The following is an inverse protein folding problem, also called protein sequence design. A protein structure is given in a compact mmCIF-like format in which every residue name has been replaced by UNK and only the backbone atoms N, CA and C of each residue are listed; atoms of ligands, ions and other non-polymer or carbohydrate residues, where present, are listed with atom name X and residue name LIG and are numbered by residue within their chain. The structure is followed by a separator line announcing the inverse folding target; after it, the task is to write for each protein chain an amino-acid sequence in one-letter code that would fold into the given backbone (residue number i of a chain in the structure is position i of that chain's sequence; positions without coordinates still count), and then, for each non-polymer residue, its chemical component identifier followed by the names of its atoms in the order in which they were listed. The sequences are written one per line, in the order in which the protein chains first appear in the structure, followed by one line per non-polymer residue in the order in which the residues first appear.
data_IF_255167698913
#
_entry.id   IF_255167698913
#
_cell.length_a   1.000
_cell.length_b   1.000
_cell.length_c   1.000
_cell.angle_alpha   90.00
_cell.angle_beta   90.00
_cell.angle_gamma   90.00
#
_symmetry.space_group_name_H-M   'P 1'
#
loop_
_entity.id
_entity.type
_entity.pdbx_description
1 polymer ?
#
# COMPACT_ATOMS: atom_id res chain seq x y z
N UNK A 1 13.17 -14.10 2.54
CA UNK A 1 13.72 -13.17 1.96
C UNK A 1 13.98 -12.39 3.37
N UNK A 2 13.51 -11.70 3.86
CA UNK A 2 13.78 -10.74 5.12
C UNK A 2 14.96 -12.04 6.00
N UNK A 3 14.42 -13.35 6.51
CA UNK A 3 15.19 -13.68 7.24
C UNK A 3 16.43 -14.34 6.67
N UNK A 4 16.82 -14.10 5.49
CA UNK A 4 18.32 -14.24 4.44
C UNK A 4 18.99 -12.98 4.20
N UNK A 5 18.65 -11.64 4.90
CA UNK A 5 18.95 -10.22 4.74
C UNK A 5 19.11 -10.24 3.70
N UNK A 6 17.97 -10.29 2.98
CA UNK A 6 17.04 -9.77 1.84
C UNK A 6 16.05 -8.88 1.82
N UNK A 7 16.25 -7.33 1.74
CA UNK A 7 15.48 -6.43 1.47
C UNK A 7 14.43 -6.74 0.35
N UNK A 8 13.28 -7.08 0.68
CA UNK A 8 12.45 -7.02 -0.63
C UNK A 8 12.10 -5.90 -0.81
N UNK A 9 12.06 -5.61 -2.42
CA UNK A 9 11.21 -4.76 -3.09
C UNK A 9 10.08 -4.19 -3.60
N UNK A 10 9.77 -2.58 -3.51
CA UNK A 10 8.24 -2.84 -3.76
C UNK A 10 7.70 -3.54 -4.14
N UNK A 11 8.39 -4.21 -5.33
CA UNK A 11 7.21 -5.52 -6.22
C UNK A 11 7.42 -6.45 -5.50
N UNK A 12 7.97 -7.03 -4.74
CA UNK A 12 7.56 -8.60 -4.11
C UNK A 12 6.69 -8.13 -3.08
N UNK A 13 6.49 -7.00 -2.76
CA UNK A 13 5.69 -6.70 -1.30
C UNK A 13 4.15 -6.41 -2.32
N UNK A 14 4.07 -6.28 -3.29
CA UNK A 14 3.27 -6.17 -4.47
C UNK A 14 2.60 -7.46 -4.75
N UNK A 15 3.43 -8.24 -5.25
CA UNK A 15 2.99 -9.56 -5.89
C UNK A 15 2.53 -10.28 -4.47
N UNK A 16 3.04 -10.42 -3.27
CA UNK A 16 2.92 -11.25 -1.94
C UNK A 16 1.42 -10.87 -1.79
N UNK A 17 0.91 -9.52 -1.59
CA UNK A 17 0.12 -8.75 -1.27
C UNK A 17 -1.22 -9.23 -2.54
N UNK A 18 -0.84 -9.23 -3.70
CA UNK A 18 -1.85 -9.97 -4.66
C UNK A 18 -2.10 -11.27 -4.43
N UNK A 19 -1.38 -11.96 -4.20
CA UNK A 19 -1.16 -13.39 -4.07
C UNK A 19 -2.28 -13.79 -2.49
N UNK A 20 -2.36 -13.52 -1.50
CA UNK A 20 -2.90 -13.09 -0.40
C UNK A 20 -4.36 -12.91 -0.46
N UNK A 21 -4.41 -11.81 -1.15
CA UNK A 21 -5.64 -11.29 -1.48
C UNK A 21 -6.52 -12.02 -2.39
N UNK A 22 -5.86 -12.67 -3.64
CA UNK A 22 -6.95 -14.07 -4.26
C UNK A 22 -6.91 -15.26 -3.70
N UNK A 23 -6.27 -15.26 -2.03
CA UNK A 23 -6.59 -16.77 -1.54
C UNK A 23 -7.60 -15.94 -0.68
N UNK A 24 -7.89 -14.98 -0.49
CA UNK A 24 -8.47 -14.44 0.23
C UNK A 24 -8.32 -14.38 1.85
N UNK A 25 -6.94 -14.10 1.91
CA UNK A 25 -5.88 -14.11 2.71
C UNK A 25 -5.84 -12.71 3.22
N UNK A 26 -6.99 -12.34 3.94
CA UNK A 26 -6.95 -10.53 4.37
C UNK A 26 -6.26 -10.53 5.19
N UNK A 27 -5.87 -11.30 5.97
CA UNK A 27 -5.26 -11.00 7.58
C UNK A 27 -3.37 -10.95 7.47
N UNK A 28 -3.00 -12.20 6.36
CA UNK A 28 -1.71 -12.02 5.81
C UNK A 28 -1.77 -10.50 4.85
N UNK A 29 -2.58 -10.56 4.22
CA UNK A 29 -2.33 -9.43 3.46
C UNK A 29 -1.82 -8.14 3.63
N UNK A 30 -2.77 -7.85 5.09
CA UNK A 30 -2.72 -6.11 6.20
C UNK A 30 -1.20 -6.81 6.66
N UNK A 31 -0.79 -7.77 7.07
CA UNK A 31 0.35 -7.82 7.54
C UNK A 31 1.68 -7.48 7.29
N UNK A 32 1.74 -7.63 5.71
CA UNK A 32 2.82 -7.60 4.23
C UNK A 32 2.27 -6.33 4.02
N UNK A 33 1.08 -5.56 4.35
CA UNK A 33 1.09 -4.26 4.17
C UNK A 33 1.70 -3.36 4.81
N UNK A 34 1.16 -3.71 6.40
CA UNK A 34 1.92 -3.28 7.59
C UNK A 34 3.67 -2.84 7.20
N UNK A 35 3.96 -4.18 6.77
CA UNK A 35 5.51 -4.26 6.93
C UNK A 35 5.79 -3.27 5.93
N UNK A 36 5.22 -3.35 4.44
CA UNK A 36 5.64 -2.57 3.39
C UNK A 36 5.88 -0.81 3.93
N UNK A 37 4.45 -0.59 4.57
CA UNK A 37 4.66 0.61 5.45
C UNK A 37 5.56 1.33 6.30
N UNK A 38 6.03 0.18 6.78
CA UNK A 38 6.82 0.37 8.23
C UNK A 38 8.13 0.76 7.70
N UNK A 39 8.35 0.47 6.67
CA UNK A 39 9.88 0.12 5.43
C UNK A 39 9.82 1.08 4.15
N UNK A 40 8.48 2.20 4.86
CA UNK A 40 8.75 3.32 3.97
C UNK A 40 8.35 2.83 2.60
N UNK A 41 8.33 1.80 1.93
CA UNK A 41 7.52 1.86 0.71
C UNK A 41 6.59 2.42 -0.31
N UNK A 42 6.66 2.94 -0.79
CA UNK A 42 5.63 3.40 -1.51
C UNK A 42 4.47 2.41 -2.00
N UNK A 43 3.44 2.66 -2.03
CA UNK A 43 1.87 2.08 -2.67
C UNK A 43 1.55 2.18 -4.20
N UNK A 44 1.26 1.42 -4.68
CA UNK A 44 0.63 1.51 -6.23
C UNK A 44 -0.84 1.91 -5.81
N UNK A 45 -1.55 2.52 -7.12
CA UNK A 45 -2.97 2.77 -6.68
C UNK A 45 -3.70 1.69 -6.88
N UNK A 46 -3.56 0.50 -6.93
CA UNK A 46 -4.11 -0.75 -7.56
C UNK A 46 -4.08 -1.35 -5.72
N UNK A 47 -2.79 -1.02 -5.24
CA UNK A 47 -2.79 -1.45 -3.44
C UNK A 47 -3.70 -0.50 -2.49
N UNK A 48 -3.85 0.65 -3.34
CA UNK A 48 -4.62 1.85 -2.39
C UNK A 48 -5.81 1.80 -2.45
N UNK A 49 -6.67 1.29 -3.76
CA UNK A 49 -7.73 1.25 -3.71
C UNK A 49 -8.47 -0.32 -2.88
N UNK A 50 -7.36 -1.20 -3.47
CA UNK A 50 -8.04 -2.67 -2.04
C UNK A 50 -7.99 -1.98 -1.13
N UNK A 51 -6.59 -1.15 -0.28
CA UNK A 51 -6.79 -1.09 1.21
C UNK A 51 -7.82 0.14 1.69
N UNK A 52 -8.01 0.81 1.24
CA UNK A 52 -9.04 1.64 1.16
C UNK A 52 -10.24 1.33 1.34
N UNK A 53 -11.00 0.52 0.55
CA UNK A 53 -11.95 -0.40 0.30
C UNK A 53 -12.03 -1.45 1.87
N UNK A 54 -10.58 -2.18 1.64
CA UNK A 54 -10.77 -2.82 3.10
C UNK A 54 -10.79 -1.97 4.36
N UNK A 55 -10.70 -1.08 4.49
CA UNK A 55 -10.77 -0.38 5.73
C UNK A 55 -11.90 0.11 5.83
N UNK A 56 -12.33 0.74 4.65
CA UNK A 56 -13.63 1.70 5.34
C UNK A 56 -14.84 0.88 5.62
N UNK A 57 -14.62 -0.89 4.78
CA UNK A 57 -15.57 -1.71 5.24
C UNK A 57 -15.61 -2.69 6.42
N UNK A 58 -14.34 -2.36 6.69
CA UNK A 58 -14.11 -2.72 8.45
C UNK A 58 -14.29 -1.75 9.29
N UNK A 59 -14.63 -0.33 8.65
CA UNK A 59 -15.33 0.63 9.55
C UNK A 59 -13.70 1.21 10.74
N UNK A 60 -12.66 1.00 9.96
CA UNK A 60 -10.99 1.45 10.35
C UNK A 60 -11.06 2.47 9.27
N UNK A 61 -11.74 3.68 10.28
CA UNK A 61 -11.79 5.30 9.39
C UNK A 61 -10.68 6.05 9.02
N UNK A 62 -9.54 5.71 10.96
CA UNK A 62 -8.31 6.34 11.00
C UNK A 62 -7.34 5.58 9.87
N UNK A 63 -7.22 4.82 9.79
CA UNK A 63 -6.53 3.93 8.45
C UNK A 63 -6.98 4.37 7.59
N UNK A 64 -8.42 4.27 7.11
CA UNK A 64 -8.63 4.70 6.31
C UNK A 64 -8.40 6.30 5.58
N UNK A 65 -8.63 7.41 6.37
CA UNK A 65 -8.40 8.65 6.58
C UNK A 65 -6.83 8.73 5.73
N UNK A 66 -5.67 7.85 6.88
CA UNK A 66 -4.82 8.02 6.02
C UNK A 66 -4.31 8.19 5.37
N UNK A 67 -4.36 6.70 4.32
CA UNK A 67 -4.64 6.19 2.90
C UNK A 67 -4.80 7.46 2.01
N UNK A 68 -6.30 8.17 2.31
CA UNK A 68 -6.78 9.19 1.68
C UNK A 68 -5.72 10.39 0.99
N UNK A 69 -4.77 10.79 2.65
CA UNK A 69 -4.09 12.12 2.71
C UNK A 69 -3.16 11.61 2.22
N UNK A 70 -2.38 10.52 2.59
CA UNK A 70 -0.87 9.89 1.76
C UNK A 70 -1.18 9.89 -0.07
N UNK A 71 -2.99 9.84 -0.24
CA UNK A 71 -2.99 9.94 -1.86
C UNK A 71 -3.37 11.20 -2.44
N UNK A 72 -3.81 11.41 -1.59
CA UNK A 72 -4.04 12.93 -2.03
C UNK A 72 -2.67 14.02 -2.36
N UNK A 73 -1.86 13.41 -1.45
CA UNK A 73 -0.16 14.15 -1.11
C UNK A 73 0.50 13.40 -2.31
N UNK A 74 0.35 12.35 -2.77
CA UNK A 74 1.14 11.74 -4.09
C UNK A 74 0.78 12.04 -5.34
N UNK A 75 -0.87 12.69 -5.46
CA UNK A 75 -1.52 13.04 -6.71
C UNK A 75 -0.98 14.51 -7.09
N UNK A 76 -0.77 15.22 -5.83
CA UNK A 76 -0.30 17.03 -5.89
C UNK A 76 1.23 16.80 -6.35
N UNK A 77 2.02 15.40 -5.79
CA UNK A 77 3.38 15.34 -6.22
C UNK A 77 3.37 15.39 -7.71
N UNK A 78 2.30 14.85 -8.38
CA UNK A 78 2.46 14.32 -9.68
C UNK A 78 1.79 15.12 -10.44
N UNK A 79 1.14 16.32 -9.87
CA UNK A 79 0.85 17.93 -10.74
C UNK A 79 1.68 18.52 -10.66
N UNK A 80 2.50 18.54 -9.72
CA UNK A 80 3.21 20.04 -10.04
C UNK A 80 4.90 19.32 -10.63
N UNK A 81 5.17 18.61 -11.28
CA UNK A 81 6.30 17.58 -11.64
C UNK A 81 5.82 18.07 -13.01
N UNK A 82 4.56 18.52 -13.61
CA UNK A 82 4.26 18.49 -15.48
C UNK A 82 4.27 20.10 -15.41
N UNK A 83 4.87 21.46 -14.36
CA UNK A 83 4.86 22.59 -14.12
C UNK A 83 6.74 23.12 -14.90
N UNK A 84 7.35 22.61 -15.57
CA UNK A 84 8.38 23.12 -15.98
C UNK A 84 8.38 21.90 -16.97
N UNK A 85 8.35 22.50 -18.16
CA UNK A 85 8.96 22.75 -19.97
C UNK A 85 8.30 23.91 -20.27
#
# INVERSE_FOLDING_TARGET
MVEKGLRPASYTYHALIKGFMKRKRYNEAKEIFHEMRQQGLPLDEQLYSIFLDMNYNEGNFEMTLELCEEAVEKCLIKKTSFGKM
#
